data_IF_341344894590
#
_entry.id   IF_341344894590
#
_cell.length_a   1.000
_cell.length_b   1.000
_cell.length_c   1.000
_cell.angle_alpha   90.00
_cell.angle_beta   90.00
_cell.angle_gamma   90.00
#
_symmetry.space_group_name_H-M   'P 1'
#
loop_
_entity.id
_entity.type
_entity.pdbx_description
1 polymer ?
#
# COMPACT_ATOMS: atom_id res chain seq x y z
N UNK A 1 -13.86 -4.12 20.54
CA UNK A 1 -13.61 -5.17 19.62
C UNK A 1 -11.98 -4.26 19.75
N UNK A 2 -10.65 -5.31 19.75
CA UNK A 2 -9.70 -4.75 19.40
C UNK A 2 -8.86 -5.97 18.53
N UNK A 3 -8.29 -5.04 17.63
CA UNK A 3 -7.56 -5.64 16.47
C UNK A 3 -6.08 -6.53 17.15
N UNK A 4 -5.82 -7.06 17.08
CA UNK A 4 -4.46 -8.16 17.36
C UNK A 4 -3.55 -8.10 16.71
N UNK A 5 -2.31 -8.13 16.48
CA UNK A 5 -1.34 -8.26 15.35
C UNK A 5 -0.22 -9.16 16.15
N UNK A 6 0.00 -10.56 15.63
CA UNK A 6 0.82 -11.06 15.77
C UNK A 6 1.48 -12.13 15.04
N UNK A 7 2.61 -12.74 15.45
CA UNK A 7 3.51 -13.52 14.16
C UNK A 7 3.58 -15.16 15.27
N UNK A 8 3.55 -15.95 13.84
CA UNK A 8 4.00 -17.59 14.15
C UNK A 8 4.59 -18.32 12.91
N UNK A 9 5.75 -18.72 13.04
CA UNK A 9 6.87 -19.48 12.47
C UNK A 9 7.02 -18.39 11.03
N UNK A 10 6.88 -16.94 11.61
CA UNK A 10 7.21 -15.72 10.37
C UNK A 10 5.84 -15.57 9.46
N UNK A 11 4.98 -16.19 9.58
CA UNK A 11 3.71 -15.51 9.01
C UNK A 11 3.23 -14.49 10.19
N UNK A 12 2.47 -13.45 9.46
CA UNK A 12 1.90 -12.47 10.06
C UNK A 12 0.79 -13.14 10.00
N UNK A 13 -0.57 -12.60 11.16
CA UNK A 13 -1.32 -12.63 11.82
C UNK A 13 -2.57 -11.79 12.01
N UNK A 14 -3.43 -11.18 11.89
CA UNK A 14 -4.69 -10.09 12.64
C UNK A 14 -5.80 -10.99 12.90
N UNK A 15 -5.84 -10.61 14.02
CA UNK A 15 -7.21 -11.07 14.64
C UNK A 15 -8.30 -9.84 15.33
N UNK A 16 -9.14 -10.48 15.13
CA UNK A 16 -10.31 -9.03 15.97
C UNK A 16 -10.86 -10.13 17.07
N UNK A 17 -10.52 -9.82 18.42
CA UNK A 17 -11.28 -9.96 19.68
C UNK A 17 -12.28 -9.04 20.09
N UNK A 18 -12.95 -9.55 21.46
CA UNK A 18 -13.72 -8.86 22.51
C UNK A 18 -12.47 -8.38 23.12
N UNK A 19 -12.66 -7.48 24.15
CA UNK A 19 -12.32 -7.01 25.36
C UNK A 19 -11.63 -8.19 26.25
N UNK A 20 -12.35 -8.92 26.65
CA UNK A 20 -11.79 -10.00 27.52
C UNK A 20 -10.77 -11.04 26.58
N UNK A 21 -11.21 -11.19 25.73
CA UNK A 21 -10.50 -12.17 24.79
C UNK A 21 -9.56 -11.58 25.07
N UNK A 22 -8.98 -10.58 23.89
CA UNK A 22 -7.64 -9.78 24.01
C UNK A 22 -6.84 -9.87 24.98
N UNK A 23 -7.57 -9.81 26.24
CA UNK A 23 -7.00 -9.91 28.21
C UNK A 23 -5.93 -11.49 28.03
N UNK A 24 -7.30 -12.30 27.74
CA UNK A 24 -6.84 -13.42 27.55
C UNK A 24 -5.85 -13.84 27.04
N UNK A 25 -5.90 -13.52 25.48
CA UNK A 25 -4.41 -13.92 25.12
C UNK A 25 -3.18 -13.03 24.85
N UNK A 26 -3.59 -11.81 25.62
CA UNK A 26 -1.92 -11.51 26.25
C UNK A 26 -1.62 -12.12 27.09
N UNK A 27 -2.08 -12.55 28.28
CA UNK A 27 -1.96 -13.16 29.44
C UNK A 27 -1.15 -14.17 29.39
N UNK A 28 -1.53 -15.05 27.79
CA UNK A 28 -1.16 -16.45 27.50
C UNK A 28 -0.04 -16.41 26.74
N UNK A 29 0.30 -15.27 26.51
CA UNK A 29 1.86 -14.57 25.80
C UNK A 29 2.81 -14.00 26.82
N UNK A 30 2.37 -13.80 27.84
CA UNK A 30 2.86 -12.45 28.85
C UNK A 30 4.50 -13.42 29.59
N UNK A 31 4.34 -15.17 29.89
CA UNK A 31 5.61 -15.48 30.58
C UNK A 31 6.37 -15.80 29.22
N UNK A 32 6.29 -15.70 27.91
CA UNK A 32 7.08 -16.06 26.74
C UNK A 32 7.44 -14.70 26.13
N UNK A 33 6.78 -13.71 26.80
CA UNK A 33 7.23 -11.98 26.26
C UNK A 33 8.53 -11.55 27.83
N UNK A 34 8.26 -12.31 28.55
CA UNK A 34 8.94 -11.63 29.55
C UNK A 34 10.65 -12.01 29.66
N UNK A 35 10.38 -13.43 28.82
CA UNK A 35 11.83 -13.79 28.45
C UNK A 35 12.38 -13.51 26.95
N UNK A 36 11.37 -12.75 26.14
CA UNK A 36 11.60 -12.91 25.11
C UNK A 36 12.52 -11.53 24.25
N UNK A 37 13.48 -11.56 23.71
CA UNK A 37 13.90 -10.37 22.76
C UNK A 37 13.39 -9.79 21.41
N UNK A 38 12.98 -8.80 21.67
CA UNK A 38 12.69 -7.82 20.87
C UNK A 38 13.25 -7.93 19.06
N UNK A 39 12.20 -8.94 18.51
CA UNK A 39 12.99 -8.97 16.92
C UNK A 39 13.00 -8.04 16.36
N UNK A 40 14.21 -8.10 15.14
CA UNK A 40 14.91 -6.51 14.92
C UNK A 40 13.83 -6.38 13.73
N UNK A 41 12.63 -4.96 13.91
CA UNK A 41 11.62 -4.76 13.27
C UNK A 41 12.40 -4.94 11.38
N UNK A 42 12.12 -5.76 11.10
CA UNK A 42 11.97 -5.57 9.53
C UNK A 42 11.60 -4.41 8.76
N UNK A 43 12.12 -3.26 9.26
CA UNK A 43 11.73 -1.75 8.17
C UNK A 43 11.49 -2.52 6.65
N UNK A 44 10.20 -2.36 7.23
CA UNK A 44 9.14 -2.41 5.65
C UNK A 44 10.29 -1.50 5.11
N UNK A 45 10.77 -2.23 4.12
CA UNK A 45 11.39 -1.19 3.08
C UNK A 45 9.95 -0.62 2.53
N UNK A 46 9.90 0.82 2.66
CA UNK A 46 8.82 1.74 2.54
C UNK A 46 9.71 1.87 0.81
N UNK A 47 8.88 1.07 0.36
CA UNK A 47 9.07 1.43 -1.26
C UNK A 47 8.44 2.60 -1.84
N UNK A 48 9.11 3.98 -1.98
CA UNK A 48 9.27 5.03 -2.04
C UNK A 48 7.64 5.07 -2.86
N UNK A 49 7.14 6.13 -2.14
CA UNK A 49 5.57 6.30 -3.00
C UNK A 49 5.71 7.00 -4.07
N UNK A 50 6.73 6.01 -5.43
CA UNK A 50 6.68 6.84 -6.81
C UNK A 50 5.27 6.42 -7.14
N UNK A 51 4.52 5.63 -6.70
CA UNK A 51 3.34 5.03 -7.37
C UNK A 51 2.20 6.41 -7.10
N UNK A 52 2.25 7.48 -6.10
CA UNK A 52 1.18 8.50 -5.96
C UNK A 52 1.70 9.91 -7.09
N UNK A 53 2.86 9.89 -7.10
CA UNK A 53 2.66 10.91 -8.52
C UNK A 53 2.87 10.34 -9.80
N UNK A 54 3.04 9.20 -9.73
CA UNK A 54 2.91 8.04 -11.15
C UNK A 54 1.74 7.76 -11.58
N UNK A 55 0.21 7.57 -10.72
CA UNK A 55 -0.86 7.49 -10.60
C UNK A 55 -1.25 9.02 -11.06
N UNK A 56 -1.04 10.28 -10.39
CA UNK A 56 -1.59 11.42 -10.63
C UNK A 56 -0.98 11.71 -12.16
N UNK A 57 -0.26 11.54 -12.66
CA UNK A 57 0.36 11.90 -13.98
C UNK A 57 -0.44 11.08 -14.92
N UNK A 58 -0.86 9.60 -14.36
CA UNK A 58 -1.77 9.12 -15.62
C UNK A 58 -2.92 9.02 -16.08
N UNK A 59 -3.65 9.98 -14.54
CA UNK A 59 -5.03 10.78 -14.64
C UNK A 59 -4.92 11.99 -15.63
N UNK A 60 -4.17 12.69 -15.24
CA UNK A 60 -3.74 14.25 -16.13
C UNK A 60 -3.78 13.42 -17.78
N UNK A 61 -3.00 12.65 -17.97
CA UNK A 61 -2.66 12.38 -19.42
C UNK A 61 -3.62 11.75 -19.75
N UNK A 62 -5.00 11.17 -18.97
CA UNK A 62 -6.10 10.50 -19.76
C UNK A 62 -6.79 11.63 -19.95
N UNK A 63 -7.08 12.65 -18.78
CA UNK A 63 -7.90 13.72 -19.25
C UNK A 63 -7.23 14.32 -20.72
N UNK A 64 -6.50 14.94 -20.32
CA UNK A 64 -6.20 15.63 -21.80
C UNK A 64 -6.32 14.71 -23.21
N UNK A 65 -6.15 13.28 -23.19
CA UNK A 65 -6.47 12.55 -24.22
C UNK A 65 -7.53 12.49 -24.82
N UNK A 66 -8.67 12.29 -23.59
CA UNK A 66 -10.25 12.55 -23.68
C UNK A 66 -10.60 13.96 -24.32
N UNK A 67 -9.98 15.02 -23.56
CA UNK A 67 -10.39 16.42 -24.57
C UNK A 67 -9.51 16.24 -25.87
N UNK A 68 -9.01 15.36 -26.19
CA UNK A 68 -8.24 15.84 -27.84
C UNK A 68 -8.83 14.75 -28.88
N UNK A 69 -9.89 14.00 -27.76
CA UNK A 69 -10.48 12.81 -28.49
C UNK A 69 -9.31 11.84 -29.19
N UNK A 70 -8.37 11.41 -28.43
CA UNK A 70 -7.50 10.18 -28.62
C UNK A 70 -7.90 9.40 -28.11
N UNK A 71 -8.05 7.99 -28.55
CA UNK A 71 -8.44 6.76 -28.01
C UNK A 71 -7.70 6.07 -26.91
N UNK A 72 -7.92 6.44 -26.02
CA UNK A 72 -7.55 5.49 -24.97
C UNK A 72 -8.14 4.90 -24.08
N UNK A 73 -7.91 3.90 -23.47
CA UNK A 73 -8.55 2.82 -22.71
C UNK A 73 -8.92 3.83 -21.42
N UNK A 74 -10.36 3.17 -20.62
CA UNK A 74 -11.04 4.10 -19.51
C UNK A 74 -9.89 3.13 -18.15
N UNK A 75 -9.40 1.90 -18.43
CA UNK A 75 -8.69 1.45 -17.35
C UNK A 75 -7.07 0.67 -17.80
N UNK A 76 -6.02 0.95 -17.34
CA UNK A 76 -4.32 0.46 -17.64
C UNK A 76 -3.77 1.48 -18.30
N UNK A 77 -2.69 1.00 -18.94
CA UNK A 77 -1.54 1.62 -19.54
C UNK A 77 -1.66 2.33 -20.30
N UNK A 78 -1.39 3.84 -20.23
CA UNK A 78 -1.72 5.24 -21.69
C UNK A 78 -0.19 4.38 -22.54
N UNK A 79 -1.39 4.62 -23.71
CA UNK A 79 -0.16 4.59 -24.88
C UNK A 79 1.02 5.35 -25.24
N UNK A 80 2.02 4.57 -25.29
CA UNK A 80 3.33 6.05 -25.50
C UNK A 80 2.92 7.49 -26.32
N UNK A 81 2.42 7.18 -27.49
CA UNK A 81 2.30 7.91 -28.21
C UNK A 81 1.26 9.16 -27.35
N UNK A 82 0.36 9.11 -26.69
CA UNK A 82 -0.59 9.82 -25.76
C UNK A 82 0.23 10.65 -24.59
N UNK A 83 1.31 9.72 -24.15
CA UNK A 83 2.46 10.37 -22.99
C UNK A 83 3.33 11.33 -23.67
N UNK A 84 3.21 11.02 -25.16
CA UNK A 84 4.43 11.83 -25.84
C UNK A 84 3.89 13.13 -26.13
N UNK A 85 2.59 13.07 -26.32
CA UNK A 85 2.32 13.92 -27.07
C UNK A 85 1.58 15.06 -25.84
N UNK A 86 1.41 14.30 -25.09
CA UNK A 86 0.99 15.28 -23.26
C UNK A 86 2.58 15.68 -22.82
N UNK A 87 3.71 15.01 -22.91
CA UNK A 87 4.81 15.70 -23.09
C UNK A 87 5.44 17.15 -23.56
N UNK A 88 5.15 16.40 -24.91
CA UNK A 88 5.33 18.00 -25.55
C UNK A 88 4.31 19.17 -25.70
N UNK A 89 3.21 18.72 -24.97
CA UNK A 89 2.12 20.16 -25.01
C UNK A 89 2.37 20.52 -23.54
N UNK A 90 2.61 20.19 -22.50
CA UNK A 90 3.05 20.49 -21.10
C UNK A 90 4.54 20.52 -20.82
N UNK A 91 5.45 20.34 -21.86
CA UNK A 91 6.99 20.07 -21.51
C UNK A 91 7.50 21.68 -21.66
N UNK A 92 7.69 22.21 -20.29
CA UNK A 92 9.07 23.12 -19.74
C UNK A 92 8.61 22.71 -18.29
#
# INVERSE_FOLDING_TARGET
MNTVRFSVDGSNYVIDLSEDNATRFLELLAPYVEVAQPAPVAHKSRTRATGGAKRSNSRRIHQCAQAQNLTVSDRGTIPKHIVEAYNQAHGS
#
